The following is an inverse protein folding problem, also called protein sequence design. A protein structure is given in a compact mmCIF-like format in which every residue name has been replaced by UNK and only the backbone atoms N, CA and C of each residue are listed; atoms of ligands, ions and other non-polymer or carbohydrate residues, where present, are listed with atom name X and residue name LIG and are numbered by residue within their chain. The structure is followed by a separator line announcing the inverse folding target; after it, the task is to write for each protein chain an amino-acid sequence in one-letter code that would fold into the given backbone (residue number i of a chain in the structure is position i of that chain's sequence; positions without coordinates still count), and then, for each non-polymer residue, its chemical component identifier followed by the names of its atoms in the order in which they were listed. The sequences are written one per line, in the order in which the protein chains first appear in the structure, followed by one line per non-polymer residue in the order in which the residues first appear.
data_IF_998375691456
#
_entry.id   IF_998375691456
#
_cell.length_a   1.000
_cell.length_b   1.000
_cell.length_c   1.000
_cell.angle_alpha   90.00
_cell.angle_beta   90.00
_cell.angle_gamma   90.00
#
_symmetry.space_group_name_H-M   'P 1'
#
loop_
_entity.id
_entity.type
_entity.pdbx_description
1 polymer ?
#
# COMPACT_ATOMS: atom_id res chain seq x y z
N UNK A 1 -32.31 -3.22 -4.49
CA UNK A 1 -31.10 -3.04 -4.50
C UNK A 1 -31.05 -1.71 -3.54
N UNK A 2 -32.14 -1.11 -2.86
CA UNK A 2 -31.37 0.16 -2.30
C UNK A 2 -31.47 -0.14 -1.13
N UNK A 3 -32.03 -1.14 -0.06
CA UNK A 3 -31.63 -1.82 1.24
C UNK A 3 -29.99 -1.52 1.98
N UNK A 4 -28.76 -0.88 1.41
CA UNK A 4 -27.92 -0.50 1.70
C UNK A 4 -27.66 0.61 2.18
N UNK A 5 -28.45 2.11 1.32
CA UNK A 5 -28.39 3.05 1.86
C UNK A 5 -29.19 3.34 3.32
N UNK A 6 -30.09 3.28 3.21
CA UNK A 6 -31.19 3.72 4.06
C UNK A 6 -30.92 2.69 5.25
N UNK A 7 -30.05 1.40 5.24
CA UNK A 7 -29.66 1.56 7.19
C UNK A 7 -28.38 2.25 7.70
N UNK A 8 -28.19 3.43 6.97
CA UNK A 8 -27.08 3.90 7.06
C UNK A 8 -27.55 5.51 7.48
N UNK A 9 -29.19 6.07 7.06
CA UNK A 9 -29.80 6.53 7.21
C UNK A 9 -30.24 7.28 8.63
N UNK A 10 -29.93 6.23 9.41
CA UNK A 10 -30.61 6.44 10.76
C UNK A 10 -28.97 6.28 11.42
N UNK A 11 -27.89 6.15 10.83
CA UNK A 11 -26.86 6.26 12.17
C UNK A 11 -27.43 7.99 13.01
N UNK A 12 -27.16 7.45 14.23
CA UNK A 12 -26.75 8.80 15.03
C UNK A 12 -25.09 9.58 14.64
N UNK A 13 -25.52 10.58 14.67
CA UNK A 13 -24.37 11.69 15.35
C UNK A 13 -23.26 11.02 15.99
N UNK A 14 -21.74 10.33 15.77
CA UNK A 14 -21.06 10.84 14.85
C UNK A 14 -20.36 10.67 13.45
N UNK A 15 -21.48 9.24 13.67
CA UNK A 15 -21.62 8.62 12.06
C UNK A 15 -21.94 8.91 10.51
N UNK A 16 -21.16 9.60 9.78
CA UNK A 16 -21.38 9.99 8.32
C UNK A 16 -21.03 9.14 7.41
N UNK A 17 -22.79 9.29 6.54
CA UNK A 17 -22.56 8.17 5.58
C UNK A 17 -21.57 9.34 4.54
N UNK A 18 -20.83 8.57 3.58
CA UNK A 18 -20.06 9.34 2.63
C UNK A 18 -19.80 8.55 1.57
N UNK A 19 -19.36 8.85 0.22
CA UNK A 19 -19.06 8.29 -0.72
C UNK A 19 -17.51 9.90 -1.69
N UNK A 20 -16.69 9.83 -0.83
CA UNK A 20 -15.33 10.29 -0.87
C UNK A 20 -14.97 10.59 -2.30
N UNK A 21 -15.25 9.65 -3.28
CA UNK A 21 -15.12 9.79 -4.61
C UNK A 21 -15.48 10.43 -5.63
N UNK A 22 -17.13 10.81 -4.88
CA UNK A 22 -17.81 11.80 -5.68
C UNK A 22 -17.76 13.04 -4.79
N UNK A 23 -17.68 13.44 -3.23
CA UNK A 23 -17.35 14.41 -2.85
C UNK A 23 -15.87 15.08 -3.23
N UNK A 24 -14.82 14.64 -3.15
CA UNK A 24 -13.33 14.85 -4.05
C UNK A 24 -13.75 14.08 -5.12
N UNK A 25 -14.08 15.15 -6.47
CA UNK A 25 -13.81 14.83 -7.65
C UNK A 25 -12.86 14.68 -8.28
N UNK A 26 -11.87 13.86 -7.82
CA UNK A 26 -10.40 13.49 -8.19
C UNK A 26 -10.25 11.81 -8.81
N UNK A 27 -9.77 12.10 -10.15
CA UNK A 27 -9.68 10.46 -10.59
C UNK A 27 -8.53 10.35 -9.23
N UNK A 28 -8.58 8.58 -9.07
CA UNK A 28 -8.14 7.81 -8.48
C UNK A 28 -6.95 7.47 -8.72
N UNK A 29 -6.08 8.02 -10.13
CA UNK A 29 -5.04 7.76 -10.40
C UNK A 29 -4.08 8.96 -11.56
N UNK A 30 -5.07 9.87 -11.22
CA UNK A 30 -4.58 11.34 -11.57
C UNK A 30 -2.85 11.57 -10.74
N UNK A 31 -2.38 12.58 -11.29
CA UNK A 31 -0.97 12.72 -11.28
C UNK A 31 -0.11 11.64 -11.35
N UNK A 32 0.78 11.51 -10.25
CA UNK A 32 1.53 10.02 -9.58
C UNK A 32 0.92 9.19 -9.72
N UNK A 33 -0.35 9.42 -9.17
CA UNK A 33 -1.12 8.33 -8.48
C UNK A 33 -0.78 6.73 -8.97
N UNK A 34 -1.23 7.01 -10.55
CA UNK A 34 -0.77 5.58 -11.42
C UNK A 34 0.39 5.19 -11.67
N UNK A 35 1.16 5.95 -11.08
CA UNK A 35 2.75 5.50 -11.65
C UNK A 35 3.39 3.92 -11.03
N UNK A 36 2.78 3.25 -10.12
CA UNK A 36 2.86 1.94 -9.81
C UNK A 36 1.87 1.36 -9.40
N UNK A 37 1.46 0.13 -9.95
CA UNK A 37 0.61 -0.86 -9.21
C UNK A 37 0.87 -1.03 -7.86
N UNK A 38 0.14 -0.48 -6.81
CA UNK A 38 0.10 -1.17 -5.32
C UNK A 38 -1.03 -1.63 -5.13
N UNK A 39 -1.35 -3.16 -5.02
CA UNK A 39 -2.52 -3.63 -4.06
C UNK A 39 -3.21 -2.87 -2.86
N UNK A 40 -4.41 -2.79 -2.81
CA UNK A 40 -5.45 -2.73 -1.82
C UNK A 40 -4.46 -0.65 -1.01
N UNK A 41 -4.11 0.18 -2.43
CA UNK A 41 -3.98 1.42 -2.49
C UNK A 41 -4.46 1.97 -1.59
N UNK A 42 -4.58 3.16 -0.66
CA UNK A 42 -4.74 4.48 -0.08
C UNK A 42 -5.56 5.22 -1.21
N UNK A 43 -6.92 5.37 -1.09
CA UNK A 43 -7.10 5.86 -2.39
C UNK A 43 -7.28 7.70 -1.91
N UNK A 44 -6.80 7.98 -3.05
CA UNK A 44 -6.66 9.67 -3.18
C UNK A 44 -7.47 10.61 -2.63
N UNK A 45 -9.03 10.34 -2.41
CA UNK A 45 -9.96 10.95 -2.23
C UNK A 45 -10.14 11.43 -0.74
N UNK A 46 -9.91 9.76 -0.28
CA UNK A 46 -9.67 10.06 1.16
C UNK A 46 -8.68 10.94 2.14
N UNK A 47 -7.67 10.52 1.39
CA UNK A 47 -6.29 11.76 2.09
C UNK A 47 -6.26 13.02 1.94
N UNK A 48 -7.07 13.28 0.32
CA UNK A 48 -7.34 15.02 0.34
C UNK A 48 -8.43 15.23 1.21
N UNK A 49 -9.54 14.69 1.43
CA UNK A 49 -10.45 15.07 2.03
C UNK A 49 -10.44 15.50 3.51
N UNK A 50 -9.72 14.41 4.26
CA UNK A 50 -8.83 14.43 5.72
C UNK A 50 -7.82 15.62 5.67
N UNK A 51 -6.80 16.00 4.62
CA UNK A 51 -6.22 17.01 4.42
C UNK A 51 -6.94 18.08 4.71
N UNK A 52 -7.47 18.58 3.89
CA UNK A 52 -8.42 19.48 3.19
C UNK A 52 -9.74 20.32 4.46
N UNK A 53 -10.34 18.99 5.29
CA UNK A 53 -11.12 19.08 6.03
C UNK A 53 -9.88 19.12 7.68
N UNK A 54 -8.85 18.66 7.84
CA UNK A 54 -8.43 18.97 9.12
C UNK A 54 -6.87 19.12 9.59
N UNK A 55 -6.23 19.86 8.48
CA UNK A 55 -5.01 20.14 8.35
C UNK A 55 -5.22 21.66 7.42
N UNK A 56 -3.88 22.44 7.55
CA UNK A 56 -3.93 23.60 6.75
C UNK A 56 -2.56 23.79 6.43
N UNK A 57 -2.10 24.15 5.03
CA UNK A 57 -0.56 24.85 4.52
C UNK A 57 0.50 25.16 5.57
N UNK A 58 1.28 24.23 5.42
CA UNK A 58 2.60 24.17 6.57
C UNK A 58 2.69 22.93 7.70
N UNK A 59 1.18 22.27 8.22
CA UNK A 59 1.31 21.18 9.14
C UNK A 59 2.13 20.03 8.68
N UNK A 60 2.34 19.37 9.61
CA UNK A 60 3.72 18.25 9.41
C UNK A 60 2.22 17.14 9.49
N UNK A 61 2.30 16.42 8.58
CA UNK A 61 1.62 15.02 8.32
C UNK A 61 2.06 13.61 8.75
N UNK A 62 2.01 12.59 8.79
CA UNK A 62 2.33 11.29 9.33
C UNK A 62 1.44 10.39 8.44
N UNK A 63 1.91 9.26 7.74
CA UNK A 63 1.25 7.88 7.57
C UNK A 63 2.90 7.27 8.20
N UNK A 64 2.40 5.96 8.93
CA UNK A 64 3.14 5.06 9.27
C UNK A 64 3.09 3.68 8.79
N UNK A 65 2.08 3.70 7.48
CA UNK A 65 1.74 2.79 6.53
C UNK A 65 1.79 2.80 5.45
N UNK A 66 2.53 3.98 4.77
CA UNK A 66 2.61 4.38 3.81
C UNK A 66 1.92 3.74 2.44
N UNK A 67 2.74 2.56 2.04
CA UNK A 67 2.50 1.90 1.12
C UNK A 67 3.23 2.44 0.01
N UNK A 68 1.60 3.03 -0.99
CA UNK A 68 2.05 3.22 -2.39
C UNK A 68 2.37 5.14 -2.07
N UNK A 69 2.36 5.88 -0.97
CA UNK A 69 3.32 6.71 -1.01
C UNK A 69 1.71 8.04 -1.02
N UNK A 70 0.89 7.83 -1.25
CA UNK A 70 -0.43 8.24 -1.40
C UNK A 70 -0.58 9.37 -0.75
N UNK A 71 -0.01 9.48 0.78
CA UNK A 71 -0.22 11.08 1.59
C UNK A 71 1.23 12.06 0.64
N UNK A 72 2.41 11.55 0.39
CA UNK A 72 3.41 12.48 0.40
C UNK A 72 2.97 13.10 -1.31
N UNK A 73 2.28 12.64 -1.99
CA UNK A 73 1.57 13.45 -3.34
C UNK A 73 0.53 14.64 -2.93
N UNK A 74 -0.25 13.85 -2.10
CA UNK A 74 -1.41 15.05 -1.58
C UNK A 74 -0.58 15.72 -0.96
N UNK A 75 0.15 15.75 0.34
CA UNK A 75 0.91 16.71 0.86
C UNK A 75 1.58 17.88 0.30
N UNK A 76 2.39 17.36 -0.93
CA UNK A 76 3.03 18.39 -1.95
C UNK A 76 2.14 19.12 -2.60
N UNK A 77 1.22 18.38 -3.66
CA UNK A 77 -0.09 19.13 -4.21
C UNK A 77 -0.45 20.01 -3.16
N UNK A 78 -0.82 20.09 -1.68
CA UNK A 78 -1.68 20.72 -0.82
C UNK A 78 -0.99 21.41 0.24
N UNK A 79 0.28 21.60 -0.28
CA UNK A 79 1.51 22.43 0.93
C UNK A 79 1.07 22.34 2.32
N UNK A 80 1.81 20.66 2.40
CA UNK A 80 1.59 20.14 3.82
C UNK A 80 3.01 19.55 3.73
N UNK A 81 4.03 19.41 5.03
CA UNK A 81 5.33 18.91 5.04
C UNK A 81 4.30 17.22 5.44
N UNK A 82 5.18 16.34 5.48
CA UNK A 82 5.40 15.27 5.31
C UNK A 82 6.18 14.49 6.02
N UNK A 83 5.94 12.92 6.77
CA UNK A 83 6.78 11.71 6.96
C UNK A 83 6.08 10.84 6.87
N UNK A 84 6.46 9.75 5.95
CA UNK A 84 6.10 8.06 5.76
C UNK A 84 7.00 7.28 6.16
N UNK A 85 6.17 6.01 6.69
CA UNK A 85 6.98 5.25 7.00
C UNK A 85 6.41 3.97 6.23
N UNK A 86 7.13 2.87 6.03
CA UNK A 86 6.39 1.23 5.34
C UNK A 86 7.56 0.48 5.77
N UNK A 87 7.20 -0.53 6.20
CA UNK A 87 7.69 -2.24 6.47
C UNK A 87 8.53 -2.41 5.42
N UNK A 88 7.93 -2.29 3.96
CA UNK A 88 8.40 -2.20 2.48
C UNK A 88 9.62 -1.28 2.25
N UNK A 89 10.65 -1.94 1.67
CA UNK A 89 11.59 -0.59 1.73
C UNK A 89 11.30 -0.37 0.23
N UNK A 90 10.59 -0.69 -0.41
CA UNK A 90 10.36 -0.02 -1.91
C UNK A 90 9.48 0.99 -2.07
N UNK A 91 8.75 1.35 -0.81
CA UNK A 91 8.34 2.91 -0.35
C UNK A 91 9.35 4.17 -1.36
N UNK A 92 10.67 4.11 -0.78
CA UNK A 92 12.03 5.09 -0.84
C UNK A 92 12.12 5.29 -2.44
N UNK A 93 12.02 4.06 -3.14
CA UNK A 93 12.26 4.28 -4.80
C UNK A 93 11.00 5.09 -5.53
N UNK A 94 9.80 4.72 -4.88
CA UNK A 94 8.02 4.41 -5.59
C UNK A 94 8.01 6.29 -5.17
N UNK A 95 8.04 6.31 -3.94
CA UNK A 95 7.48 7.68 -3.28
C UNK A 95 8.55 9.15 -4.01
N UNK A 96 9.77 8.24 -4.22
CA UNK A 96 10.86 9.53 -4.69
C UNK A 96 10.61 9.67 -5.73
N UNK A 97 10.07 8.58 -7.04
CA UNK A 97 9.31 8.58 -8.26
C UNK A 97 8.35 9.66 -8.10
N UNK A 98 7.44 9.13 -7.46
CA UNK A 98 5.77 9.41 -7.24
C UNK A 98 6.19 11.48 -6.78
N UNK A 99 6.76 11.88 -6.25
CA UNK A 99 6.75 13.11 -5.65
C UNK A 99 8.08 13.90 -6.26
N UNK A 100 8.53 13.84 -7.65
CA UNK A 100 9.86 13.98 -8.12
C UNK A 100 9.82 15.33 -8.49
N UNK A 101 10.25 16.54 -8.14
CA UNK A 101 10.04 17.68 -8.52
C UNK A 101 11.06 18.46 -9.95
N UNK A 102 11.94 17.78 -9.52
CA UNK A 102 12.81 18.09 -10.52
C UNK A 102 13.08 18.51 -12.06
N UNK A 103 13.16 19.33 -12.87
CA UNK A 103 12.82 19.15 -14.43
C UNK A 103 13.37 18.29 -14.49
N UNK A 104 12.47 16.87 -15.59
CA UNK A 104 12.88 15.78 -16.04
C UNK A 104 13.77 16.07 -17.52
N UNK A 105 15.15 15.56 -17.43
CA UNK A 105 15.62 15.20 -18.55
C UNK A 105 15.07 13.74 -19.27
N UNK A 106 14.40 13.96 -20.49
CA UNK A 106 14.16 13.29 -21.16
C UNK A 106 15.15 12.09 -21.52
N UNK A 107 16.17 12.10 -22.11
CA UNK A 107 17.40 11.59 -22.19
C UNK A 107 17.61 10.44 -21.08
N UNK A 108 17.51 10.75 -19.79
CA UNK A 108 17.59 9.99 -18.55
C UNK A 108 17.12 8.57 -19.13
N UNK A 109 16.45 8.59 -19.59
CA UNK A 109 15.34 6.83 -20.16
C UNK A 109 15.73 6.98 -21.22
N UNK A 110 17.44 7.19 -22.10
CA UNK A 110 17.76 6.90 -23.19
C UNK A 110 18.56 5.68 -22.24
N UNK A 111 18.12 4.42 -22.21
CA UNK A 111 19.03 3.13 -21.23
C UNK A 111 19.63 2.64 -22.31
N UNK A 112 21.10 2.04 -22.43
CA UNK A 112 21.74 1.00 -22.90
C UNK A 112 21.73 -0.10 -22.77
N UNK A 113 20.77 -0.86 -23.90
CA UNK A 113 20.29 -1.94 -23.50
C UNK A 113 21.30 -3.16 -24.04
N UNK A 114 22.89 -2.94 -24.14
CA UNK A 114 23.55 -3.47 -24.28
C UNK A 114 24.99 -3.15 -23.05
N UNK A 115 24.44 -2.60 -22.06
CA UNK A 115 24.98 -2.08 -21.30
C UNK A 115 26.28 -3.34 -20.72
N UNK A 116 27.18 -3.05 -20.49
CA UNK A 116 28.53 -3.79 -20.42
C UNK A 116 28.65 -5.09 -19.20
N UNK A 117 28.05 -4.15 -18.26
CA UNK A 117 27.90 -4.73 -17.01
C UNK A 117 26.35 -5.31 -16.57
N UNK A 118 26.14 -6.26 -16.10
CA UNK A 118 24.78 -6.71 -15.07
C UNK A 118 24.97 -6.80 -13.78
N UNK A 119 23.63 -7.22 -13.52
CA UNK A 119 23.42 -7.21 -11.74
C UNK A 119 22.35 -8.08 -11.84
N UNK A 120 22.31 -9.27 -11.15
CA UNK A 120 22.01 -10.42 -11.22
C UNK A 120 21.54 -10.77 -9.65
N UNK A 121 20.12 -10.89 -9.21
CA UNK A 121 19.76 -10.59 -7.69
C UNK A 121 20.10 -12.18 -6.85
N UNK A 122 20.59 -12.19 -5.83
CA UNK A 122 20.77 -13.10 -4.89
C UNK A 122 19.36 -13.67 -5.04
N UNK A 123 19.12 -14.62 -5.34
CA UNK A 123 18.10 -14.97 -5.62
C UNK A 123 18.05 -16.54 -6.09
N UNK A 124 17.60 -17.74 -5.03
CA UNK A 124 17.96 -19.08 -5.26
C UNK A 124 17.58 -19.56 -6.55
N UNK A 125 16.09 -18.93 -6.77
CA UNK A 125 15.05 -19.45 -7.64
C UNK A 125 15.14 -18.45 -9.28
N UNK A 126 16.01 -17.57 -9.15
CA UNK A 126 15.82 -16.61 -10.48
C UNK A 126 15.61 -17.58 -11.58
N UNK A 127 15.91 -18.08 -11.67
CA UNK A 127 15.71 -19.12 -13.15
C UNK A 127 14.76 -19.83 -12.98
N UNK A 128 13.95 -20.06 -12.19
CA UNK A 128 12.63 -20.23 -11.73
C UNK A 128 11.78 -19.84 -12.31
N UNK A 129 12.38 -18.05 -12.55
CA UNK A 129 11.30 -17.13 -12.79
C UNK A 129 11.75 -16.21 -14.13
N UNK A 130 12.44 -16.76 -14.87
CA UNK A 130 12.97 -16.03 -15.80
C UNK A 130 13.69 -17.12 -16.68
N UNK A 131 13.47 -17.39 -17.98
CA UNK A 131 14.17 -17.90 -19.03
C UNK A 131 15.42 -17.11 -19.35
N UNK A 132 16.59 -17.60 -19.69
CA UNK A 132 17.90 -17.48 -19.78
C UNK A 132 18.31 -16.08 -20.78
N UNK A 133 17.77 -16.21 -21.90
CA UNK A 133 17.66 -15.33 -22.92
C UNK A 133 17.14 -13.96 -21.97
N UNK A 134 15.93 -13.71 -21.48
CA UNK A 134 15.52 -12.57 -21.01
C UNK A 134 15.80 -11.87 -19.79
N UNK A 135 16.48 -13.45 -19.06
CA UNK A 135 17.18 -12.61 -17.96
C UNK A 135 18.74 -12.36 -18.13
N UNK A 136 19.38 -12.44 -19.64
CA UNK A 136 21.00 -11.51 -19.78
C UNK A 136 20.44 -10.21 -19.72
N UNK A 137 19.27 -9.71 -21.00
CA UNK A 137 18.83 -8.52 -21.07
C UNK A 137 18.49 -7.59 -19.70
N UNK A 138 17.59 -8.18 -18.98
CA UNK A 138 17.11 -7.40 -17.82
C UNK A 138 18.03 -6.96 -17.18
N UNK A 139 18.98 -7.98 -16.56
CA UNK A 139 20.35 -8.22 -15.99
C UNK A 139 21.27 -6.75 -16.17
N UNK A 140 21.18 -6.85 -17.72
CA UNK A 140 22.16 -5.16 -18.26
C UNK A 140 21.30 -4.38 -17.45
N UNK A 141 20.09 -4.34 -18.21
CA UNK A 141 19.56 -2.74 -17.56
C UNK A 141 19.70 -2.24 -15.99
N UNK A 142 19.24 -3.68 -15.29
CA UNK A 142 19.74 -3.63 -13.75
C UNK A 142 21.07 -3.02 -13.55
N UNK A 143 21.91 -3.43 -14.37
CA UNK A 143 23.44 -3.22 -14.28
C UNK A 143 23.38 -1.62 -14.64
N UNK A 144 22.88 -0.76 -15.45
CA UNK A 144 23.08 0.30 -16.10
C UNK A 144 22.13 1.03 -14.86
N UNK A 145 21.05 0.53 -13.98
CA UNK A 145 20.30 1.29 -12.56
C UNK A 145 21.26 1.43 -12.01
N UNK A 146 21.96 0.53 -11.60
CA UNK A 146 22.81 0.55 -10.38
C UNK A 146 24.55 1.23 -10.56
N UNK A 147 24.39 1.82 -11.67
CA UNK A 147 25.56 2.33 -12.05
C UNK A 147 25.23 4.01 -12.22
N UNK A 148 24.02 4.29 -12.76
CA UNK A 148 23.61 5.51 -12.87
C UNK A 148 21.82 5.31 -12.12
N UNK A 149 21.48 5.31 -10.72
CA UNK A 149 20.61 4.98 -9.67
C UNK A 149 20.15 6.07 -10.05
N UNK A 150 18.20 6.07 -10.63
CA UNK A 150 17.45 7.12 -10.76
C UNK A 150 15.88 6.87 -10.11
N UNK A 151 15.05 7.01 -9.24
CA UNK A 151 14.00 6.56 -8.76
C UNK A 151 13.04 6.65 -10.29
N UNK A 152 12.83 7.86 -11.05
CA UNK A 152 11.86 7.05 -11.83
C UNK A 152 12.79 6.58 -13.38
N UNK A 153 13.67 5.62 -13.23
CA UNK A 153 14.07 4.43 -13.93
C UNK A 153 13.47 3.14 -13.50
N UNK A 154 13.37 3.11 -11.89
CA UNK A 154 13.04 2.24 -11.78
C UNK A 154 11.42 1.42 -12.06
N UNK A 155 10.96 2.60 -12.44
CA UNK A 155 9.73 2.23 -12.84
C UNK A 155 9.44 1.34 -13.98
N UNK A 156 9.97 1.91 -15.29
CA UNK A 156 9.97 1.48 -16.10
C UNK A 156 10.45 -0.55 -16.08
N UNK A 157 11.51 -0.11 -15.78
CA UNK A 157 11.83 -1.51 -15.22
C UNK A 157 11.47 -2.49 -14.23
N UNK A 158 11.23 -2.27 -13.42
CA UNK A 158 9.94 -2.76 -12.85
C UNK A 158 9.22 -3.99 -13.20
N UNK A 159 8.37 -3.15 -14.33
CA UNK A 159 7.66 -3.16 -15.41
C UNK A 159 7.83 -4.44 -16.32
N UNK A 160 9.18 -3.93 -17.03
CA UNK A 160 9.35 -4.50 -18.11
C UNK A 160 10.13 -5.85 -17.51
N UNK A 161 10.80 -5.74 -16.16
CA UNK A 161 11.47 -7.49 -15.16
C UNK A 161 10.15 -8.37 -15.33
N UNK A 162 8.76 -7.94 -14.49
CA UNK A 162 7.58 -8.10 -14.55
C UNK A 162 6.58 -8.87 -15.69
N UNK A 163 7.08 -8.48 -17.04
CA UNK A 163 6.14 -8.96 -17.71
C UNK A 163 7.34 -9.73 -18.52
N UNK A 164 8.79 -9.77 -18.77
CA UNK A 164 9.41 -10.94 -18.89
C UNK A 164 9.49 -11.56 -18.23
N UNK A 165 9.04 -12.23 -17.32
CA UNK A 165 8.90 -13.00 -15.91
C UNK A 165 7.74 -13.93 -16.08
N UNK A 166 8.18 -15.23 -15.48
CA UNK A 166 7.14 -16.05 -15.15
C UNK A 166 5.73 -15.87 -14.51
N UNK A 167 6.06 -14.47 -13.79
CA UNK A 167 4.96 -13.96 -12.70
C UNK A 167 3.98 -13.36 -13.30
N UNK A 168 2.55 -13.44 -12.89
CA UNK A 168 1.50 -13.41 -13.17
C UNK A 168 1.57 -11.99 -13.23
N UNK A 169 0.33 -11.51 -14.49
CA UNK A 169 0.67 -9.82 -14.56
C UNK A 169 -1.23 -9.24 -13.95
N UNK A 170 -1.81 -9.62 -13.77
CA UNK A 170 -3.14 -9.60 -13.45
C UNK A 170 -3.42 -9.54 -12.07
N UNK A 171 -3.10 -10.34 -11.41
CA UNK A 171 -2.59 -10.54 -9.82
C UNK A 171 -1.29 -9.98 -8.78
N UNK A 172 -1.58 -8.85 -7.86
CA UNK A 172 -0.24 -8.46 -7.66
C UNK A 172 0.56 -9.79 -6.73
N UNK A 173 0.34 -10.88 -5.67
CA UNK A 173 0.76 -11.78 -5.43
C UNK A 173 1.55 -12.36 -6.85
N UNK A 174 2.91 -12.80 -6.04
CA UNK A 174 3.72 -13.41 -7.02
C UNK A 174 3.62 -14.50 -6.98
N UNK A 175 2.94 -15.38 -8.32
CA UNK A 175 2.79 -16.73 -8.77
C UNK A 175 3.12 -17.13 -9.97
N UNK A 176 3.61 -18.27 -9.99
CA UNK A 176 3.58 -18.88 -11.69
C UNK A 176 2.14 -19.50 -11.65
N UNK A 177 1.87 -18.81 -12.84
CA UNK A 177 0.34 -19.40 -13.89
C UNK A 177 0.58 -20.36 -15.30
N UNK A 178 -0.14 -21.13 -15.68
CA UNK A 178 0.09 -21.16 -16.98
C UNK A 178 -0.27 -20.08 -18.13
N UNK A 179 -0.57 -19.23 -18.02
CA UNK A 179 -1.30 -18.44 -18.54
C UNK A 179 -0.11 -17.25 -19.02
N UNK A 180 1.30 -17.52 -17.68
CA UNK A 180 2.46 -16.82 -17.24
C UNK A 180 3.18 -17.41 -18.21
N UNK A 181 3.01 -18.97 -18.28
CA UNK A 181 4.56 -19.86 -18.89
C UNK A 181 4.20 -19.43 -20.63
N UNK A 182 2.57 -19.88 -20.65
CA UNK A 182 2.33 -19.54 -21.87
C UNK A 182 2.57 -17.98 -22.66
N UNK A 183 2.31 -16.84 -22.17
CA UNK A 183 2.81 -15.75 -22.48
C UNK A 183 4.14 -15.76 -22.90
N UNK A 184 5.30 -15.84 -21.86
CA UNK A 184 6.57 -16.44 -22.08
C UNK A 184 6.91 -16.95 -23.16
N UNK A 185 6.09 -18.44 -23.92
CA UNK A 185 6.94 -19.22 -24.33
C UNK A 185 6.30 -18.54 -26.26
N UNK A 186 5.34 -17.57 -25.91
CA UNK A 186 5.36 -16.77 -27.39
C UNK A 186 5.80 -15.71 -27.18
N UNK A 187 6.10 -14.97 -26.26
CA UNK A 187 7.64 -13.96 -26.57
C UNK A 187 8.67 -14.72 -27.09
N UNK A 188 9.01 -15.67 -26.73
CA UNK A 188 10.71 -16.30 -27.06
C UNK A 188 10.48 -16.56 -28.56
N UNK A 189 8.92 -17.03 -28.88
CA UNK A 189 8.89 -17.32 -30.48
C UNK A 189 8.68 -16.10 -31.25
N UNK A 190 9.05 -15.05 -30.76
CA UNK A 190 8.55 -13.65 -31.17
C UNK A 190 10.07 -12.76 -31.66
N UNK A 191 9.60 -11.83 -32.16
CA UNK A 191 10.93 -10.30 -32.06
C UNK A 191 10.63 -10.33 -30.91
N UNK A 192 11.15 -10.33 -29.69
CA UNK A 192 10.53 -10.22 -27.99
C UNK A 192 11.74 -9.09 -27.51
N UNK A 193 12.64 -9.32 -28.16
CA UNK A 193 13.90 -8.09 -28.25
C UNK A 193 13.04 -6.78 -28.51
N UNK A 194 12.22 -6.29 -29.48
CA UNK A 194 11.73 -5.09 -29.99
C UNK A 194 10.10 -4.79 -29.10
N UNK A 195 10.11 -5.94 -28.55
CA UNK A 195 9.09 -5.60 -27.76
C UNK A 195 9.43 -4.97 -26.14
N UNK A 196 10.35 -5.35 -25.84
CA UNK A 196 11.29 -5.53 -24.63
C UNK A 196 11.57 -3.84 -24.69
N UNK A 197 12.03 -3.71 -25.67
CA UNK A 197 12.08 -1.94 -26.08
C UNK A 197 11.15 -1.05 -25.93
N UNK A 198 9.65 -1.73 -26.60
CA UNK A 198 8.78 -0.79 -26.82
C UNK A 198 8.31 -1.05 -25.48
N UNK A 199 8.28 -1.43 -24.94
CA UNK A 199 7.53 -1.85 -23.52
C UNK A 199 8.10 -0.80 -22.69
N UNK A 200 9.46 -0.91 -22.38
CA UNK A 200 10.66 -0.17 -21.86
C UNK A 200 9.69 1.48 -22.46
N UNK A 201 10.16 1.99 -23.86
CA UNK A 201 9.52 3.19 -24.48
C UNK A 201 8.58 3.73 -23.55
N UNK A 202 7.43 3.07 -23.87
CA UNK A 202 5.93 2.99 -23.13
C UNK A 202 5.80 3.32 -21.94
N UNK A 203 6.75 3.26 -21.29
CA UNK A 203 6.37 3.01 -19.48
C UNK A 203 7.74 4.75 -19.44
N UNK A 204 8.05 4.75 -19.96
CA UNK A 204 9.17 5.98 -19.58
C UNK A 204 8.59 7.14 -20.26
N UNK A 205 7.89 6.91 -21.56
CA UNK A 205 7.15 8.07 -21.51
C UNK A 205 5.97 8.44 -20.78
N UNK A 206 5.38 7.30 -20.38
CA UNK A 206 3.81 7.54 -19.54
C UNK A 206 4.55 8.09 -17.84
N UNK A 207 5.79 7.69 -17.71
CA UNK A 207 6.35 8.48 -16.16
C UNK A 207 6.66 9.98 -16.39
N UNK A 208 7.05 10.20 -17.53
CA UNK A 208 7.33 11.72 -18.14
C UNK A 208 5.74 12.17 -17.82
N UNK A 209 5.05 11.79 -18.66
CA UNK A 209 3.99 12.31 -18.46
C UNK A 209 3.14 12.57 -17.27
N UNK A 210 2.96 11.68 -16.32
CA UNK A 210 3.03 11.29 -14.75
C UNK A 210 3.34 12.81 -14.32
N UNK A 211 4.69 12.39 -14.03
CA UNK A 211 5.46 13.56 -13.30
C UNK A 211 5.43 14.83 -13.88
N UNK A 212 5.12 15.23 -14.83
CA UNK A 212 4.62 16.37 -15.48
C UNK A 212 3.09 16.85 -15.10
N UNK A 213 2.29 15.79 -15.23
CA UNK A 213 1.10 16.47 -14.55
C UNK A 213 1.16 16.79 -12.97
N UNK A 214 2.01 15.90 -11.99
CA UNK A 214 2.04 15.82 -10.73
C UNK A 214 2.62 17.53 -10.58
N UNK A 215 3.74 17.85 -11.64
CA UNK A 215 4.40 18.94 -11.33
C UNK A 215 3.78 20.09 -11.69
N UNK A 216 2.72 20.00 -12.15
CA UNK A 216 1.89 21.24 -12.66
C UNK A 216 1.00 21.54 -11.83
N UNK A 217 0.39 20.53 -10.82
CA UNK A 217 -0.27 20.78 -9.58
C UNK A 217 0.49 20.95 -8.48
N UNK A 218 1.86 21.11 -7.92
CA UNK A 218 2.50 21.35 -7.37
C UNK A 218 2.81 22.79 -6.96
N UNK A 219 2.05 23.53 -6.20
CA UNK A 219 2.34 25.18 -6.07
C UNK A 219 3.11 25.37 -4.43
N UNK A 220 3.31 24.87 -3.94
CA UNK A 220 4.23 24.68 -2.39
C UNK A 220 5.50 23.92 -2.67
N UNK A 221 6.34 24.16 -1.38
CA UNK A 221 7.36 23.90 -1.38
C UNK A 221 7.44 22.78 0.05
N UNK A 222 7.06 21.54 -0.21
CA UNK A 222 6.66 21.07 0.76
C UNK A 222 7.70 20.31 1.09
N UNK A 223 8.17 19.79 2.24
CA UNK A 223 9.37 18.84 3.21
C UNK A 223 8.65 17.54 3.25
N UNK A 224 9.59 16.48 2.78
CA UNK A 224 9.22 15.06 2.67
C UNK A 224 10.24 14.28 3.49
N UNK A 225 10.02 13.32 4.32
CA UNK A 225 10.79 12.52 5.06
C UNK A 225 10.04 11.28 4.47
N UNK A 226 10.77 9.86 4.00
CA UNK A 226 10.43 8.80 3.47
C UNK A 226 11.28 7.82 3.42
N UNK A 227 10.52 6.38 4.63
CA UNK A 227 12.16 5.88 5.29
C UNK A 227 10.89 4.41 5.06
N UNK A 228 11.80 3.81 4.03
CA UNK A 228 11.07 2.22 4.47
C UNK A 228 12.20 0.81 5.16
N UNK A 229 11.58 0.17 5.25
CA UNK A 229 12.35 -1.33 6.27
C UNK A 229 11.95 -1.08 7.55
N UNK A 230 11.10 -0.09 7.74
CA UNK A 230 10.34 0.81 9.18
C UNK A 230 9.77 -0.33 9.88
N UNK A 231 10.30 -0.92 11.22
CA UNK A 231 9.03 -1.64 11.94
C UNK A 231 8.44 -0.83 13.07
N UNK A 232 7.32 -0.45 12.83
CA UNK A 232 6.48 0.71 13.94
C UNK A 232 6.52 0.42 15.22
N UNK A 233 7.01 -1.09 15.75
CA UNK A 233 6.65 -1.55 16.89
C UNK A 233 8.13 -1.24 17.46
N UNK A 234 9.06 -0.88 16.71
CA UNK A 234 10.65 -0.51 17.49
C UNK A 234 10.82 1.02 17.32
N UNK A 235 10.55 1.65 16.16
CA UNK A 235 10.59 3.27 16.23
C UNK A 235 9.76 3.68 17.13
N UNK A 236 10.01 4.57 17.08
CA UNK A 236 9.67 5.82 18.22
C UNK A 236 8.90 6.93 16.88
N UNK A 237 7.18 7.41 16.94
CA UNK A 237 6.66 8.11 15.72
C UNK A 237 7.26 9.31 15.93
N UNK A 238 7.43 9.94 14.83
CA UNK A 238 7.41 11.76 15.04
C UNK A 238 6.41 12.62 16.05
N UNK A 239 6.56 13.54 16.72
CA UNK A 239 5.55 14.16 17.32
C UNK A 239 4.75 15.43 15.84
N UNK A 240 3.76 15.24 15.64
CA UNK A 240 3.09 15.85 14.35
C UNK A 240 1.68 16.27 14.19
N UNK A 241 1.32 17.54 13.28
CA UNK A 241 0.31 17.84 13.80
C UNK A 241 -1.27 16.95 13.26
N UNK A 242 -0.94 16.18 12.45
CA UNK A 242 -2.08 15.09 11.87
C UNK A 242 -1.32 14.01 11.49
N UNK A 243 -2.21 12.70 11.74
CA UNK A 243 -2.01 11.27 11.03
C UNK A 243 -3.07 10.88 10.55
N UNK A 244 -2.41 10.47 9.00
CA UNK A 244 -3.64 9.96 8.29
C UNK A 244 -2.80 8.66 7.59
N UNK A 245 -3.67 7.46 8.22
CA UNK A 245 -2.85 6.23 7.77
C UNK A 245 -4.43 5.17 7.58
N UNK A 246 -3.79 3.82 6.53
CA UNK A 246 -5.17 3.25 6.24
C UNK A 246 -3.92 1.75 6.86
N UNK A 247 -3.28 1.03 8.01
CA UNK A 247 -3.04 -0.05 8.45
C UNK A 247 -3.50 -1.12 7.84
N UNK A 248 -2.50 -1.97 7.72
CA UNK A 248 -2.90 -3.33 7.25
C UNK A 248 -4.04 -4.08 7.89
N UNK A 249 -4.89 -4.52 6.82
CA UNK A 249 -6.08 -5.61 7.34
C UNK A 249 -6.02 -6.56 8.22
N UNK A 250 -6.22 -7.05 9.36
CA UNK A 250 -6.65 -8.39 9.75
C UNK A 250 -6.22 -9.77 9.04
N UNK A 251 -6.94 -10.00 8.55
CA UNK A 251 -6.48 -10.84 6.91
C UNK A 251 -5.57 -9.51 6.08
N UNK A 252 -4.47 -9.73 6.21
CA UNK A 252 -3.03 -8.65 5.44
C UNK A 252 -3.29 -9.50 4.32
N UNK A 253 -2.78 -8.82 3.02
CA UNK A 253 -2.21 -9.39 2.02
C UNK A 253 -0.65 -9.32 2.83
N UNK A 254 0.12 -10.16 2.07
CA UNK A 254 1.75 -10.58 2.38
C UNK A 254 2.03 -9.09 1.47
N UNK A 255 2.31 -8.50 1.47
CA UNK A 255 3.10 -6.89 0.86
C UNK A 255 4.20 -7.27 0.64
N UNK A 256 5.06 -7.75 1.71
CA UNK A 256 6.77 -8.26 1.32
C UNK A 256 7.06 -9.32 0.38
N UNK A 257 5.81 -10.33 0.27
CA UNK A 257 5.16 -11.21 -0.80
C UNK A 257 5.72 -10.99 -1.72
N UNK A 258 3.94 -10.32 -2.08
CA UNK A 258 3.40 -9.59 -3.29
C UNK A 258 4.81 -8.51 -3.65
N UNK A 259 5.47 -7.63 -3.61
CA UNK A 259 7.02 -7.08 -4.09
C UNK A 259 8.16 -8.04 -3.98
N UNK A 260 8.08 -9.19 -4.09
CA UNK A 260 9.90 -9.56 -3.88
C UNK A 260 9.93 -9.59 -4.91
N UNK A 261 9.73 -9.68 -6.27
CA UNK A 261 10.44 -9.36 -7.34
C UNK A 261 11.12 -8.36 -7.66
N UNK A 262 10.36 -7.03 -7.02
CA UNK A 262 11.20 -5.38 -6.91
C UNK A 262 12.33 -5.71 -5.65
N UNK A 263 11.67 -6.35 -4.79
CA UNK A 263 12.64 -6.39 -4.00
C UNK A 263 14.33 -6.52 -4.10
N UNK A 264 14.07 -8.05 -4.89
CA UNK A 264 15.34 -8.99 -5.60
C UNK A 264 15.75 -7.74 -6.45
N UNK A 265 15.41 -6.88 -7.59
CA UNK A 265 15.91 -6.33 -8.13
C UNK A 265 16.43 -4.82 -7.69
N UNK A 266 15.88 -4.54 -6.38
CA UNK A 266 16.74 -3.59 -5.94
C UNK A 266 17.90 -3.94 -5.33
N UNK A 267 18.31 -5.34 -4.99
CA UNK A 267 18.90 -5.94 -4.26
C UNK A 267 19.06 -6.56 -2.98
N UNK A 268 17.38 -6.39 -2.60
CA UNK A 268 17.69 -7.26 -1.23
C UNK A 268 18.01 -8.88 -1.69
N UNK A 269 18.27 -8.98 -0.25
CA UNK A 269 18.93 -10.89 0.24
C UNK A 269 17.45 -11.56 0.31
N UNK A 270 17.24 -13.02 0.04
CA UNK A 270 16.52 -13.74 0.25
C UNK A 270 16.10 -13.48 1.92
N UNK A 271 17.08 -13.67 2.86
CA UNK A 271 17.53 -13.29 4.01
C UNK A 271 17.20 -12.04 4.71
N UNK A 272 16.88 -11.12 4.24
CA UNK A 272 16.33 -9.59 4.31
C UNK A 272 14.94 -9.95 3.52
N UNK A 273 14.52 -10.03 3.15
CA UNK A 273 12.81 -10.48 2.46
C UNK A 273 12.32 -11.05 3.48
N UNK A 274 13.11 -12.48 3.86
CA UNK A 274 12.65 -13.11 4.87
C UNK A 274 12.24 -12.59 6.35
N UNK A 275 13.13 -12.10 6.49
CA UNK A 275 13.05 -10.91 7.73
C UNK A 275 12.28 -9.62 7.96
N UNK A 276 11.64 -9.27 6.52
CA UNK A 276 10.83 -8.22 6.57
C UNK A 276 10.15 -8.99 6.52
N UNK A 277 9.06 -9.69 5.94
CA UNK A 277 8.17 -10.84 6.32
C UNK A 277 7.26 -11.03 7.57
N UNK A 278 8.60 -11.38 8.48
CA UNK A 278 8.62 -11.91 9.68
C UNK A 278 8.16 -10.63 10.37
N UNK A 279 8.53 -9.32 9.92
CA UNK A 279 7.78 -8.13 11.09
C UNK A 279 6.40 -7.54 10.60
N UNK A 280 5.16 -8.37 9.30
CA UNK A 280 4.11 -7.79 8.88
C UNK A 280 3.05 -8.00 10.39
N UNK A 281 2.53 -6.98 9.65
CA UNK A 281 1.44 -7.33 10.71
C UNK A 281 -0.06 -7.64 9.96
N UNK A 282 -0.65 -8.76 10.68
CA UNK A 282 -0.73 -9.23 11.96
C UNK A 282 0.43 -10.80 12.76
N UNK A 283 1.62 -10.85 11.24
CA UNK A 283 1.97 -12.20 11.72
C UNK A 283 3.57 -11.81 12.15
N UNK A 284 3.65 -10.99 12.76
CA UNK A 284 4.62 -10.25 14.07
C UNK A 284 4.27 -11.03 15.35
N UNK A 285 5.39 -11.03 15.99
CA UNK A 285 5.08 -10.80 17.70
C UNK A 285 4.84 -9.53 18.64
N UNK A 286 3.82 -8.94 19.01
CA UNK A 286 4.07 -7.81 19.53
C UNK A 286 4.10 -8.02 20.60
N UNK A 287 4.84 -7.03 21.77
CA UNK A 287 4.97 -6.67 22.97
C UNK A 287 2.97 -7.02 23.21
N UNK A 288 2.77 -7.46 24.36
CA UNK A 288 1.16 -7.55 24.97
C UNK A 288 1.11 -5.90 25.63
N UNK A 289 -0.20 -5.96 25.49
CA UNK A 289 -0.52 -4.42 25.54
C UNK A 289 -2.36 -4.53 26.61
N UNK A 290 -2.58 -3.51 27.53
CA UNK A 290 -3.77 -3.54 27.78
C UNK A 290 -4.80 -2.96 26.78
N UNK A 291 -5.72 -4.02 26.05
CA UNK A 291 -6.51 -3.35 25.16
C UNK A 291 -8.07 -3.32 26.20
N UNK A 292 -8.01 -1.65 26.14
CA UNK A 292 -9.37 -1.05 26.93
C UNK A 292 -10.68 -1.04 25.65
N UNK A 293 -11.12 -1.95 25.24
CA UNK A 293 -12.29 -2.00 24.54
C UNK A 293 -13.10 -3.29 25.28
N UNK A 294 -14.25 -2.76 25.09
CA UNK A 294 -15.46 -3.90 25.36
C UNK A 294 -15.63 -4.48 23.76
N UNK A 295 -15.90 -3.96 22.76
CA UNK A 295 -15.90 -4.79 21.24
C UNK A 295 -14.97 -5.71 21.52
N UNK A 296 -13.75 -5.55 21.52
CA UNK A 296 -12.76 -6.18 21.41
C UNK A 296 -12.47 -7.36 22.20
N UNK A 297 -12.78 -7.60 23.43
CA UNK A 297 -13.67 -8.48 24.19
C UNK A 297 -14.22 -9.49 23.81
N UNK A 298 -15.59 -8.89 23.13
CA UNK A 298 -16.43 -9.49 22.83
C UNK A 298 -16.10 -10.50 21.51
N UNK A 299 -15.90 -9.53 20.90
CA UNK A 299 -15.15 -10.22 19.24
C UNK A 299 -13.90 -11.86 19.83
N UNK A 300 -13.19 -11.56 20.68
CA UNK A 300 -12.21 -12.49 21.61
C UNK A 300 -12.83 -13.70 21.33
N UNK A 301 -13.93 -13.60 22.36
CA UNK A 301 -14.53 -14.74 22.67
C UNK A 301 -15.48 -15.71 21.50
N UNK A 302 -15.78 -14.88 20.58
CA UNK A 302 -16.56 -14.97 19.39
C UNK A 302 -15.53 -15.72 18.64
N UNK A 303 -14.46 -15.63 18.54
CA UNK A 303 -13.23 -15.90 17.59
C UNK A 303 -12.68 -17.27 18.16
N UNK A 304 -12.72 -17.42 19.83
CA UNK A 304 -12.32 -18.68 20.62
C UNK A 304 -13.30 -19.77 20.22
N UNK A 305 -14.70 -19.37 20.23
CA UNK A 305 -15.51 -20.69 19.28
C UNK A 305 -15.39 -21.21 18.10
N UNK A 306 -14.58 -20.97 17.36
CA UNK A 306 -13.56 -21.27 16.17
C UNK A 306 -12.94 -22.55 16.35
N UNK A 307 -12.55 -22.51 17.99
CA UNK A 307 -11.61 -23.81 17.87
C UNK A 307 -10.53 -23.05 17.11
N UNK A 308 -9.55 -22.61 16.58
CA UNK A 308 -8.76 -21.91 15.93
C UNK A 308 -7.88 -21.53 16.54
N UNK A 309 -6.17 -22.35 16.89
CA UNK A 309 -5.55 -21.55 17.66
C UNK A 309 -4.59 -20.31 16.73
N UNK A 310 -4.55 -21.00 15.39
CA UNK A 310 -4.13 -19.53 14.57
C UNK A 310 -4.98 -18.05 14.38
N UNK A 311 -6.40 -18.65 14.18
CA UNK A 311 -7.38 -17.51 13.76
C UNK A 311 -6.83 -16.60 15.68
N UNK A 312 -7.17 -17.50 16.52
CA UNK A 312 -6.64 -16.51 17.91
C UNK A 312 -5.82 -15.90 17.84
N UNK A 313 -4.23 -16.33 17.35
CA UNK A 313 -3.37 -15.37 17.60
C UNK A 313 -3.30 -14.28 16.91
N UNK A 314 -3.54 -14.64 15.18
CA UNK A 314 -4.04 -13.69 14.58
C UNK A 314 -4.34 -12.45 14.86
N UNK A 315 -5.75 -12.75 15.45
CA UNK A 315 -6.81 -11.61 16.16
C UNK A 315 -5.78 -10.79 17.01
N UNK A 316 -5.10 -11.66 18.19
CA UNK A 316 -4.93 -10.59 19.29
C UNK A 316 -3.51 -10.06 18.68
N UNK A 317 -2.83 -10.61 17.92
CA UNK A 317 -1.48 -9.73 17.40
C UNK A 317 -1.65 -8.38 16.50
N UNK A 318 -2.69 -8.55 15.62
CA UNK A 318 -2.84 -7.32 15.14
C UNK A 318 -3.29 -6.31 15.81
N UNK A 319 -4.63 -6.16 16.79
CA UNK A 319 -4.92 -5.96 17.80
C UNK A 319 -3.77 -5.13 18.96
N UNK A 320 -3.15 -5.95 19.58
CA UNK A 320 -1.38 -6.21 20.07
C UNK A 320 -0.70 -5.20 19.29
N UNK A 321 -0.33 -5.41 18.07
CA UNK A 321 0.70 -4.55 16.95
C UNK A 321 -0.23 -3.05 17.13
N UNK A 322 -1.32 -3.02 16.65
CA UNK A 322 -2.00 -1.38 16.28
C UNK A 322 -2.38 -0.66 17.22
N UNK A 323 -2.74 -1.30 18.54
CA UNK A 323 -2.79 -0.32 19.77
C UNK A 323 -1.28 -0.35 20.12
N UNK A 324 -0.55 -0.91 20.51
CA UNK A 324 0.96 -0.80 21.00
C UNK A 324 1.38 0.58 20.15
N UNK A 325 1.29 0.83 18.68
CA UNK A 325 1.72 1.24 17.87
C UNK A 325 0.96 2.72 18.03
N UNK A 326 -0.44 2.84 18.16
CA UNK A 326 -1.02 3.84 18.15
C UNK A 326 -0.91 4.48 19.71
N UNK A 327 -0.91 4.11 20.86
CA UNK A 327 -0.42 4.13 22.04
C UNK A 327 1.03 5.45 22.23
N UNK A 328 1.99 5.60 21.21
CA UNK A 328 2.37 6.23 21.32
C UNK A 328 2.76 7.30 19.91
N UNK A 329 1.61 7.37 19.44
CA UNK A 329 1.16 8.31 18.37
C UNK A 329 1.29 9.82 19.32
N UNK A 330 1.78 10.94 18.79
CA UNK A 330 1.72 12.48 19.82
C UNK A 330 1.46 13.04 18.19
N UNK A 331 0.11 13.37 17.73
CA UNK A 331 -0.57 14.54 17.10
C UNK A 331 -1.79 15.11 18.18
N UNK A 332 -2.28 15.80 17.28
CA UNK A 332 -3.80 16.55 17.79
C UNK A 332 -4.54 15.94 17.32
N UNK A 333 -4.52 15.44 15.59
CA UNK A 333 -5.86 14.79 15.15
C UNK A 333 -5.29 13.63 14.53
N UNK A 334 -6.02 12.33 14.25
CA UNK A 334 -5.58 11.41 13.64
C UNK A 334 -7.11 11.02 13.44
N UNK A 335 -6.44 10.40 11.37
CA UNK A 335 -7.47 9.51 10.74
C UNK A 335 -6.98 8.31 10.40
N UNK A 336 -7.99 7.50 11.02
CA UNK A 336 -7.56 6.02 10.58
C UNK A 336 -8.68 5.37 9.40
N UNK A 337 -8.14 5.04 8.22
CA UNK A 337 -9.01 4.35 7.61
C UNK A 337 -8.89 2.81 7.45
N UNK A 338 -9.73 2.20 7.80
CA UNK A 338 -10.07 0.86 7.71
C UNK A 338 -11.39 0.38 7.70
N UNK A 339 -11.32 -0.81 7.07
CA UNK A 339 -12.87 -1.43 7.02
C UNK A 339 -13.14 -2.30 8.22
N UNK A 340 -14.48 -3.37 8.00
CA UNK A 340 -14.80 -4.14 8.64
C UNK A 340 -14.30 -5.68 8.17
N UNK A 341 -13.55 -6.17 8.70
CA UNK A 341 -12.96 -7.77 8.53
C UNK A 341 -13.65 -8.93 8.82
N UNK A 342 -14.04 -9.96 7.84
CA UNK A 342 -15.06 -10.72 7.91
C UNK A 342 -13.56 -12.04 8.43
N UNK A 343 -13.97 -12.82 9.33
CA UNK A 343 -13.39 -13.80 9.95
C UNK A 343 -14.40 -14.74 9.95
N UNK A 344 -13.84 -15.91 9.02
CA UNK A 344 -15.32 -16.61 8.60
C UNK A 344 -16.67 -16.34 8.57
N UNK A 345 -17.88 -16.67 9.56
CA UNK A 345 -18.87 -15.76 9.66
C UNK A 345 -19.32 -15.02 10.42
N UNK A 346 -18.46 -14.39 11.34
CA UNK A 346 -18.25 -12.94 12.12
C UNK A 346 -17.64 -12.13 11.47
N UNK A 347 -18.14 -10.71 11.08
CA UNK A 347 -17.58 -9.35 10.66
C UNK A 347 -16.81 -9.00 11.75
N UNK A 348 -15.83 -8.27 12.10
CA UNK A 348 -14.77 -7.57 12.97
C UNK A 348 -14.69 -6.28 12.63
N UNK A 349 -15.43 -5.28 13.55
CA UNK A 349 -15.52 -3.51 13.16
C UNK A 349 -13.88 -3.06 14.31
N UNK A 350 -12.91 -3.02 13.57
CA UNK A 350 -11.73 -2.77 13.25
C UNK A 350 -11.57 -1.64 14.06
N UNK A 351 -12.29 -0.41 13.34
CA UNK A 351 -12.54 0.95 13.55
C UNK A 351 -13.05 1.84 15.46
N UNK A 352 -14.42 0.84 15.43
CA UNK A 352 -14.77 0.58 17.09
C UNK A 352 -14.03 -0.31 17.77
N UNK A 353 -13.54 -0.96 17.69
CA UNK A 353 -12.37 -1.69 18.93
C UNK A 353 -11.15 -0.27 19.18
N UNK A 354 -10.84 0.19 18.17
CA UNK A 354 -9.81 0.99 17.80
C UNK A 354 -9.60 2.42 18.72
N UNK A 355 -11.17 2.65 18.34
CA UNK A 355 -11.76 4.13 18.86
C UNK A 355 -11.97 4.01 20.25
N UNK A 356 -12.85 2.93 21.22
CA UNK A 356 -13.34 2.70 21.79
C UNK A 356 -11.73 2.80 22.94
N UNK A 357 -10.47 2.10 22.42
CA UNK A 357 -9.52 1.63 23.47
C UNK A 357 -8.49 3.68 23.05
N UNK A 358 -9.04 4.30 22.16
CA UNK A 358 -8.13 5.59 21.85
C UNK A 358 -9.11 6.45 22.82
N UNK A 359 -10.09 6.57 23.22
CA UNK A 359 -10.82 7.41 24.11
C UNK A 359 -10.92 6.85 25.43
N UNK A 360 -10.31 5.59 25.90
CA UNK A 360 -9.49 5.23 27.05
C UNK A 360 -8.35 5.90 27.62
N UNK A 361 -7.75 6.39 25.83
CA UNK A 361 -6.29 6.89 26.38
C UNK A 361 -6.37 8.84 26.01
N UNK A 362 -7.76 9.05 26.29
CA UNK A 362 -7.44 11.03 26.32
C UNK A 362 -7.75 11.16 24.88
N UNK A 363 -8.15 10.55 23.71
CA UNK A 363 -8.65 10.87 22.70
C UNK A 363 -10.16 11.09 22.85
N UNK A 364 -10.72 12.64 21.90
CA UNK A 364 -11.94 12.34 21.27
C UNK A 364 -12.38 11.89 20.81
N UNK A 365 -13.66 11.41 19.81
CA UNK A 365 -14.04 10.68 18.74
C UNK A 365 -14.22 12.16 18.14
N UNK A 366 -13.98 12.38 16.71
CA UNK A 366 -15.14 13.81 16.29
C UNK A 366 -16.11 12.74 15.15
N UNK A 367 -15.63 11.96 14.47
CA UNK A 367 -16.75 11.39 13.56
C UNK A 367 -16.14 10.04 13.20
N UNK A 368 -17.07 9.14 12.58
CA UNK A 368 -16.67 7.86 11.87
C UNK A 368 -17.27 8.52 10.21
N UNK A 369 -16.37 9.03 8.87
CA UNK A 369 -17.09 8.69 7.84
C UNK A 369 -17.34 7.51 7.44
N UNK A 370 -18.34 6.74 6.75
CA UNK A 370 -18.47 5.56 6.23
C UNK A 370 -18.53 5.46 4.98
N UNK A 371 -17.51 5.33 3.90
CA UNK A 371 -17.72 4.96 2.60
C UNK A 371 -18.38 3.70 2.23
N UNK A 372 -18.81 3.79 0.83
CA UNK A 372 -19.29 2.11 0.52
C UNK A 372 -18.60 2.32 -1.00
N UNK A 373 -18.13 0.83 -0.99
CA UNK A 373 -17.15 0.44 -1.94
C UNK A 373 -17.83 -0.06 -3.27
N UNK A 374 -17.74 0.95 -3.89
CA UNK A 374 -18.50 1.55 -5.52
C UNK A 374 -18.03 0.13 -6.51
N UNK A 375 -16.53 0.14 -6.84
CA UNK A 375 -16.15 -0.86 -7.42
C UNK A 375 -14.99 -1.28 -7.26
N UNK A 376 -14.73 -2.54 -8.10
CA UNK A 376 -13.11 -3.62 -7.59
C UNK A 376 -12.95 -4.18 -8.56
N UNK A 377 -11.56 -3.45 -8.74
CA UNK A 377 -10.91 -4.43 -10.53
C UNK A 377 -11.09 -6.35 -10.07
N UNK A 378 -11.32 -6.71 -8.96
CA UNK A 378 -10.97 -8.21 -8.56
C UNK A 378 -12.27 -8.96 -8.94
N UNK A 379 -12.34 -9.53 -9.72
CA UNK A 379 -13.65 -10.47 -9.86
C UNK A 379 -14.31 -10.68 -8.99
N UNK A 380 -15.23 -10.80 -8.83
CA UNK A 380 -16.46 -11.40 -7.75
C UNK A 380 -16.29 -12.97 -7.38
N UNK A 381 -15.33 -14.03 -6.64
CA UNK A 381 -15.44 -14.60 -6.04
C UNK A 381 -16.85 -15.24 -5.36
N UNK A 382 -17.13 -15.56 -5.75
CA UNK A 382 -18.93 -15.73 -4.88
C UNK A 382 -18.64 -16.91 -3.90
N UNK A 383 -17.99 -17.77 -3.83
CA UNK A 383 -16.89 -18.94 -2.90
C UNK A 383 -15.94 -18.64 -2.67
N UNK A 384 -15.23 -18.50 -1.35
CA UNK A 384 -13.95 -18.60 -1.58
C UNK A 384 -13.67 -20.29 -1.63
N UNK A 385 -12.78 -20.34 -2.55
CA UNK A 385 -12.03 -22.12 -2.37
C UNK A 385 -11.34 -22.42 -1.79
N UNK A 386 -10.70 -21.64 -1.02
CA UNK A 386 -10.13 -22.45 0.71
C UNK A 386 -11.03 -22.91 1.96
N UNK A 387 -12.04 -22.36 1.98
CA UNK A 387 -13.30 -22.19 3.22
C UNK A 387 -14.45 -22.70 2.54
N UNK A 388 -14.86 -23.26 1.12
CA UNK A 388 -16.03 -23.03 0.84
C UNK A 388 -17.44 -21.94 1.12
N UNK A 389 -17.28 -21.00 1.55
CA UNK A 389 -17.83 -20.03 2.23
C UNK A 389 -18.38 -19.00 1.51
N UNK A 390 -19.15 -18.16 1.61
CA UNK A 390 -19.71 -17.02 0.40
C UNK A 390 -18.85 -16.35 1.11
N UNK A 391 -18.09 -15.34 -0.28
CA UNK A 391 -17.30 -14.39 -0.14
C UNK A 391 -17.83 -12.97 0.02
N UNK A 392 -18.72 -12.83 0.40
CA UNK A 392 -19.33 -10.94 1.12
C UNK A 392 -18.25 -10.36 1.40
N UNK A 393 -17.50 -9.87 0.44
CA UNK A 393 -16.54 -8.50 0.34
C UNK A 393 -17.20 -7.63 1.26
N UNK A 394 -16.41 -7.08 1.68
CA UNK A 394 -16.08 -5.84 2.51
C UNK A 394 -17.07 -4.84 2.16
N UNK A 395 -18.26 -4.40 2.54
CA UNK A 395 -19.14 -3.22 1.67
C UNK A 395 -18.86 -1.75 1.98
N UNK A 396 -17.82 -1.57 3.22
CA UNK A 396 -17.60 -0.35 3.68
C UNK A 396 -16.30 -0.19 3.81
N UNK A 397 -15.76 1.33 3.61
CA UNK A 397 -14.66 1.17 4.77
C UNK A 397 -15.11 2.75 5.12
N UNK A 398 -14.27 2.53 6.41
CA UNK A 398 -14.44 3.90 7.10
C UNK A 398 -13.16 4.26 7.76
N UNK A 399 -13.47 5.94 7.67
CA UNK A 399 -12.30 6.89 8.48
C UNK A 399 -13.06 7.24 9.50
N UNK A 400 -12.20 7.04 10.25
CA UNK A 400 -12.56 7.65 12.42
C UNK A 400 -11.33 8.48 12.09
N UNK A 401 -12.04 9.53 12.73
CA UNK A 401 -11.14 10.65 13.43
C UNK A 401 -11.27 11.06 14.41
N UNK A 402 -10.30 11.55 14.72
CA UNK A 402 -10.09 11.57 16.36
C UNK A 402 -9.71 12.66 17.17
N UNK A 403 -9.89 13.41 17.84
CA UNK A 403 -8.99 14.53 18.19
C UNK A 403 -8.20 14.42 19.44
N UNK A 404 -6.94 15.24 20.02
CA UNK A 404 -6.34 14.56 21.31
C UNK A 404 -6.93 16.53 21.84
N UNK A 405 -7.16 16.47 23.16
CA UNK A 405 -7.23 18.20 23.47
C UNK A 405 -5.94 18.47 24.53
#
# INVERSE_FOLDING_TARGET
MNTRIDDFLNLKSPYRPVLFRKLVKLKTDYATHGLYLYPAKFIPNVVRYFIDAYTKPGDLLFDPFAGSGTLGIEAEITGRDYVMWDLNPLIEVLSRAETWKEKINEKLFEIDFNYNKSFIPKWSNLTYWYPKEFLDIISRLWGYYNDYPNPLLAIPLFKVSKYFSYAELEFPKLYKSRFAVERVKNLLSSNWKDILKDLYRTEAERVIKKVNEFQSLCKYNSKGIVKGGIDVLKEEPPEVDAVITSPPYLQAQEYIRTFKLELYWLGYTESQIKELAKKEIPYNNPPQVEIRSKTFYKYLEEVKKFEHKNLLKIYTAYFNSLIFFFNKIRAKTIGIFVGPVKIRNIRIPIDEILKEHMESIGWRHEVTYIDTIVSRRIKKIKVNPATGLEDEHTPTEHLLVMKKE
#
